data_IF_424250003995
#
_entry.id   IF_424250003995
#
_cell.length_a   1.000
_cell.length_b   1.000
_cell.length_c   1.000
_cell.angle_alpha   90.00
_cell.angle_beta   90.00
_cell.angle_gamma   90.00
#
_symmetry.space_group_name_H-M   'P 1'
#
loop_
_entity.id
_entity.type
_entity.pdbx_description
1 polymer ?
#
# COMPACT_ATOMS: atom_id res chain seq x y z
N UNK A 1 -54.05 -47.25 -21.42
CA UNK A 1 -53.21 -47.22 -20.21
C UNK A 1 -52.59 -45.52 -20.15
N UNK A 2 -53.39 -44.95 -19.37
CA UNK A 2 -53.40 -43.18 -19.26
C UNK A 2 -52.01 -43.63 -18.65
N UNK A 3 -51.03 -42.34 -18.71
CA UNK A 3 -50.01 -42.27 -18.26
C UNK A 3 -50.22 -42.02 -16.94
N UNK A 4 -49.29 -42.67 -15.78
CA UNK A 4 -49.13 -41.89 -14.31
C UNK A 4 -49.06 -40.39 -14.31
N UNK A 5 -49.46 -39.42 -14.40
CA UNK A 5 -49.29 -37.83 -13.47
C UNK A 5 -48.13 -38.09 -12.63
N UNK A 6 -46.98 -37.49 -12.63
CA UNK A 6 -46.06 -37.68 -11.30
C UNK A 6 -46.54 -37.19 -10.40
N UNK A 7 -47.18 -37.35 -9.11
CA UNK A 7 -47.20 -36.98 -8.26
C UNK A 7 -45.51 -36.56 -7.09
N UNK A 8 -45.45 -35.44 -7.00
CA UNK A 8 -44.23 -35.27 -5.96
C UNK A 8 -45.56 -34.57 -4.66
N UNK A 9 -45.92 -35.34 -3.29
CA UNK A 9 -46.41 -35.27 -2.23
C UNK A 9 -45.92 -34.58 -1.55
N UNK A 10 -45.49 -32.92 -0.91
CA UNK A 10 -45.50 -32.75 0.69
C UNK A 10 -46.09 -31.53 0.33
N UNK A 11 -46.92 -31.86 1.18
CA UNK A 11 -48.08 -30.14 1.71
C UNK A 11 -46.57 -29.54 2.37
N UNK A 12 -47.46 -28.30 2.13
CA UNK A 12 -46.62 -27.40 2.79
C UNK A 12 -45.74 -26.60 2.16
N UNK A 13 -44.84 -27.12 1.56
CA UNK A 13 -43.87 -26.58 0.70
C UNK A 13 -44.41 -25.44 -0.80
N UNK A 14 -45.09 -25.55 -1.18
CA UNK A 14 -45.70 -24.65 -2.37
C UNK A 14 -46.04 -23.15 -2.07
N UNK A 15 -45.97 -22.53 -0.87
CA UNK A 15 -45.77 -21.24 -0.64
C UNK A 15 -43.86 -20.37 -0.33
N UNK A 16 -43.41 -21.54 0.11
CA UNK A 16 -42.23 -21.39 0.20
C UNK A 16 -41.24 -21.58 -1.28
N UNK A 17 -42.05 -22.38 -2.23
CA UNK A 17 -41.51 -22.82 -3.26
C UNK A 17 -41.88 -21.57 -4.37
N UNK A 18 -42.73 -21.10 -4.48
CA UNK A 18 -43.35 -19.61 -5.22
C UNK A 18 -42.21 -18.66 -4.62
N UNK A 19 -42.15 -18.10 -3.28
CA UNK A 19 -41.22 -17.13 -2.75
C UNK A 19 -39.81 -17.22 -3.30
N UNK A 20 -39.40 -18.78 -2.83
CA UNK A 20 -37.75 -19.13 -3.69
C UNK A 20 -38.16 -18.21 -5.52
N UNK A 21 -38.87 -19.04 -6.08
CA UNK A 21 -38.82 -18.64 -7.39
C UNK A 21 -38.87 -17.41 -7.70
N UNK A 22 -39.60 -16.59 -7.02
CA UNK A 22 -39.55 -14.80 -7.42
C UNK A 22 -38.49 -14.42 -7.36
N UNK A 23 -37.61 -15.08 -6.22
CA UNK A 23 -36.08 -14.51 -5.79
C UNK A 23 -34.99 -15.03 -6.59
N UNK A 24 -35.03 -16.09 -7.07
CA UNK A 24 -34.20 -17.19 -7.56
C UNK A 24 -33.59 -16.65 -9.18
N UNK A 25 -32.31 -16.09 -9.05
CA UNK A 25 -31.94 -15.35 -10.60
C UNK A 25 -32.29 -16.39 -11.65
N UNK A 26 -32.37 -15.65 -13.38
CA UNK A 26 -32.43 -16.83 -14.62
C UNK A 26 -30.98 -17.95 -13.97
N UNK A 27 -31.46 -18.93 -14.08
CA UNK A 27 -30.07 -20.66 -14.26
C UNK A 27 -30.58 -22.10 -14.37
N UNK A 28 -30.07 -23.06 -13.84
CA UNK A 28 -30.04 -24.10 -13.54
C UNK A 28 -30.83 -23.97 -12.51
N UNK A 29 -30.16 -23.06 -10.97
CA UNK A 29 -31.31 -23.46 -9.85
C UNK A 29 -32.50 -23.26 -10.20
N UNK A 30 -32.87 -22.10 -11.08
CA UNK A 30 -34.90 -21.63 -11.65
C UNK A 30 -35.19 -22.52 -11.97
N UNK A 31 -34.64 -22.86 -13.14
CA UNK A 31 -34.99 -24.40 -13.92
C UNK A 31 -35.71 -25.53 -12.92
N UNK A 32 -35.04 -25.81 -12.34
CA UNK A 32 -35.15 -26.97 -11.46
C UNK A 32 -36.33 -26.52 -10.68
N UNK A 33 -36.04 -25.43 -9.60
CA UNK A 33 -37.57 -25.16 -9.14
C UNK A 33 -38.86 -25.33 -9.88
N UNK A 34 -38.73 -24.58 -11.08
CA UNK A 34 -39.74 -24.94 -12.23
C UNK A 34 -39.81 -26.25 -12.35
N UNK A 35 -38.87 -27.35 -12.85
CA UNK A 35 -39.52 -28.55 -12.91
C UNK A 35 -40.24 -29.29 -11.48
N UNK A 36 -39.39 -28.61 -10.10
CA UNK A 36 -41.05 -28.93 -9.05
C UNK A 36 -42.11 -28.58 -8.94
N UNK A 37 -42.30 -27.12 -9.38
CA UNK A 37 -43.25 -26.65 -9.14
C UNK A 37 -44.49 -27.15 -10.11
N UNK A 38 -43.85 -27.57 -11.90
CA UNK A 38 -44.69 -28.56 -12.58
C UNK A 38 -44.72 -29.44 -11.86
N UNK A 39 -44.03 -29.98 -11.23
CA UNK A 39 -44.05 -31.97 -11.48
C UNK A 39 -45.62 -31.54 -9.55
N UNK A 40 -45.19 -30.84 -8.57
CA UNK A 40 -45.83 -30.70 -7.45
C UNK A 40 -47.66 -30.18 -7.77
N UNK A 41 -47.72 -29.08 -8.61
CA UNK A 41 -49.17 -28.87 -9.81
C UNK A 41 -49.27 -30.24 -10.09
N UNK A 42 -48.97 -31.61 -10.77
CA UNK A 42 -49.68 -32.78 -10.95
C UNK A 42 -50.01 -33.05 -12.12
N UNK A 43 -49.87 -31.96 -13.07
CA UNK A 43 -51.30 -31.70 -14.14
C UNK A 43 -49.98 -31.70 -15.20
N UNK A 44 -49.08 -32.28 -15.33
CA UNK A 44 -48.06 -33.01 -16.22
C UNK A 44 -47.46 -34.18 -15.91
N UNK A 45 -47.09 -34.89 -16.92
CA UNK A 45 -46.05 -36.13 -17.14
C UNK A 45 -44.86 -35.42 -17.07
N UNK A 46 -43.54 -36.28 -16.70
CA UNK A 46 -42.31 -35.81 -16.35
C UNK A 46 -41.68 -36.24 -17.74
N UNK A 47 -42.40 -36.31 -18.87
CA UNK A 47 -42.00 -36.32 -20.79
C UNK A 47 -42.58 -34.87 -21.10
N UNK A 48 -43.81 -34.27 -20.42
CA UNK A 48 -44.42 -32.89 -21.03
C UNK A 48 -43.34 -32.13 -19.97
N UNK A 49 -43.11 -32.16 -18.69
CA UNK A 49 -42.31 -31.05 -17.91
C UNK A 49 -40.34 -30.74 -18.69
N UNK A 50 -39.81 -32.33 -19.03
CA UNK A 50 -38.94 -32.29 -19.96
C UNK A 50 -38.84 -30.96 -21.29
N UNK A 51 -40.31 -31.72 -21.94
CA UNK A 51 -40.60 -31.28 -23.59
C UNK A 51 -40.63 -29.71 -22.71
N UNK A 52 -41.26 -29.44 -21.79
CA UNK A 52 -41.17 -27.10 -21.55
C UNK A 52 -40.00 -27.04 -21.34
N UNK A 53 -39.00 -27.60 -20.78
CA UNK A 53 -37.86 -26.79 -20.09
C UNK A 53 -36.65 -27.38 -20.97
N UNK A 54 -36.74 -27.61 -22.53
CA UNK A 54 -35.70 -28.44 -23.38
C UNK A 54 -34.62 -29.09 -22.11
N UNK A 55 -35.32 -30.10 -21.72
CA UNK A 55 -34.16 -31.27 -20.67
C UNK A 55 -35.27 -33.04 -21.12
N UNK A 56 -33.91 -33.55 -21.12
CA UNK A 56 -33.96 -35.08 -21.13
C UNK A 56 -35.16 -35.56 -19.81
N UNK A 57 -36.32 -36.22 -20.30
CA UNK A 57 -36.84 -37.01 -18.94
C UNK A 57 -36.06 -37.57 -17.69
N UNK A 58 -34.94 -38.11 -18.00
CA UNK A 58 -33.94 -38.16 -17.19
C UNK A 58 -33.52 -37.32 -16.16
N UNK A 59 -32.77 -36.43 -16.63
CA UNK A 59 -32.85 -35.06 -15.87
C UNK A 59 -33.67 -34.24 -15.09
N UNK A 60 -34.82 -34.45 -15.60
CA UNK A 60 -36.18 -34.27 -14.91
C UNK A 60 -35.93 -35.27 -13.50
N UNK A 61 -36.16 -36.55 -13.68
CA UNK A 61 -36.08 -37.60 -13.01
C UNK A 61 -35.24 -36.95 -12.12
N UNK A 62 -33.90 -37.44 -12.39
CA UNK A 62 -33.10 -36.99 -11.58
C UNK A 62 -33.05 -35.40 -10.49
N UNK A 63 -34.43 -34.53 -10.98
CA UNK A 63 -33.94 -33.58 -10.19
C UNK A 63 -35.17 -33.84 -9.35
N UNK A 64 -36.53 -34.40 -9.52
CA UNK A 64 -37.03 -34.79 -8.48
C UNK A 64 -36.92 -35.96 -7.59
N UNK A 65 -36.09 -36.60 -8.06
CA UNK A 65 -35.64 -37.68 -6.54
C UNK A 65 -34.22 -37.15 -5.58
N UNK A 66 -33.90 -35.66 -6.30
CA UNK A 66 -32.92 -34.96 -5.72
C UNK A 66 -33.94 -34.60 -4.27
N UNK A 67 -35.08 -33.94 -5.05
CA UNK A 67 -36.38 -33.18 -3.85
C UNK A 67 -36.68 -34.52 -3.33
N UNK A 68 -36.81 -35.24 -3.76
CA UNK A 68 -37.29 -36.39 -2.71
C UNK A 68 -36.43 -36.49 -1.22
N UNK A 69 -34.86 -36.62 -1.81
CA UNK A 69 -33.98 -37.20 -1.09
C UNK A 69 -33.51 -36.22 -0.48
N UNK A 70 -33.43 -35.01 -0.39
CA UNK A 70 -32.81 -33.93 0.23
C UNK A 70 -33.46 -32.63 0.30
N UNK A 71 -35.10 -32.63 -0.60
CA UNK A 71 -35.51 -31.56 0.09
C UNK A 71 -35.06 -29.91 -1.11
N UNK A 72 -36.08 -29.30 -0.88
CA UNK A 72 -35.87 -27.97 -1.61
C UNK A 72 -34.48 -26.79 -1.78
N UNK A 73 -33.76 -27.06 -0.62
CA UNK A 73 -32.76 -26.83 -0.39
C UNK A 73 -31.10 -27.08 -1.45
N UNK A 74 -31.53 -28.32 -1.22
CA UNK A 74 -30.48 -29.05 -1.94
C UNK A 74 -30.71 -28.17 -3.37
N UNK A 75 -32.11 -28.99 -4.29
CA UNK A 75 -32.25 -28.38 -5.09
C UNK A 75 -31.72 -26.94 -5.95
N UNK A 76 -31.91 -25.86 -4.91
CA UNK A 76 -31.21 -24.43 -5.20
C UNK A 76 -29.66 -25.06 -5.42
N UNK A 77 -29.01 -25.55 -4.53
CA UNK A 77 -27.19 -25.51 -4.01
C UNK A 77 -27.29 -26.06 -5.47
N UNK A 78 -26.33 -24.70 -6.04
CA UNK A 78 -25.13 -25.06 -6.81
C UNK A 78 -23.85 -26.59 -6.67
N UNK A 79 -23.88 -27.74 -7.57
CA UNK A 79 -22.91 -28.13 -6.73
C UNK A 79 -21.48 -27.84 -6.67
N UNK A 80 -21.25 -27.42 -5.66
CA UNK A 80 -19.73 -26.57 -5.33
C UNK A 80 -18.67 -27.77 -5.31
N UNK A 81 -18.75 -29.14 -5.75
CA UNK A 81 -17.95 -29.93 -5.95
C UNK A 81 -17.15 -29.98 -7.24
N UNK A 82 -15.73 -29.20 -6.88
CA UNK A 82 -14.78 -28.89 -8.02
C UNK A 82 -14.79 -29.92 -9.09
N UNK A 83 -15.41 -29.24 -10.37
CA UNK A 83 -15.32 -29.81 -11.88
C UNK A 83 -14.06 -30.53 -12.68
N UNK A 84 -13.59 -29.97 -11.82
CA UNK A 84 -11.75 -30.02 -12.51
C UNK A 84 -10.76 -31.32 -11.81
N UNK A 85 -9.72 -31.14 -12.64
CA UNK A 85 -8.61 -32.19 -12.15
C UNK A 85 -8.20 -31.39 -10.38
N UNK A 86 -7.83 -32.05 -9.45
CA UNK A 86 -7.42 -31.84 -8.72
C UNK A 86 -6.56 -30.88 -8.45
N UNK A 87 -6.26 -29.54 -7.48
CA UNK A 87 -5.10 -28.42 -8.05
C UNK A 87 -3.75 -29.18 -7.17
N UNK A 88 -2.81 -29.56 -8.05
CA UNK A 88 -1.50 -30.04 -7.35
C UNK A 88 -0.79 -28.83 -6.69
N UNK A 89 -1.33 -27.82 -6.22
CA UNK A 89 -0.85 -27.00 -4.69
C UNK A 89 -2.02 -27.66 -3.81
N UNK A 90 -1.16 -28.04 -3.10
CA UNK A 90 -1.93 -28.44 -1.83
C UNK A 90 -1.41 -27.38 -0.58
N UNK A 91 -2.60 -27.61 0.11
CA UNK A 91 -2.45 -26.28 1.28
C UNK A 91 -1.20 -26.52 1.50
N UNK A 92 -0.26 -27.37 2.38
CA UNK A 92 1.41 -27.77 2.38
C UNK A 92 2.52 -27.12 1.55
N UNK A 93 1.67 -27.27 0.00
CA UNK A 93 2.42 -26.24 -0.65
C UNK A 93 2.36 -25.06 -0.76
N UNK A 94 0.97 -24.54 -0.67
CA UNK A 94 0.87 -22.94 -0.77
C UNK A 94 1.53 -22.30 0.54
N UNK A 95 1.10 -22.94 1.68
CA UNK A 95 1.62 -22.40 2.67
C UNK A 95 3.38 -22.25 2.62
N UNK A 96 4.45 -22.79 2.16
CA UNK A 96 5.61 -22.79 1.71
C UNK A 96 5.90 -21.93 0.62
N UNK A 97 5.07 -21.81 -0.23
CA UNK A 97 5.18 -20.79 -1.37
C UNK A 97 4.66 -19.43 -1.06
N UNK A 98 3.90 -19.37 -0.16
CA UNK A 98 3.38 -17.86 0.08
C UNK A 98 4.73 -17.67 1.23
N UNK A 99 5.06 -18.31 1.96
CA UNK A 99 6.82 -18.19 3.04
C UNK A 99 7.76 -17.80 1.90
N UNK A 100 7.98 -18.26 0.89
CA UNK A 100 9.23 -17.98 0.25
C UNK A 100 8.88 -16.79 -0.70
N UNK A 101 7.41 -16.59 -1.29
CA UNK A 101 6.83 -15.15 -1.57
C UNK A 101 7.05 -14.01 -1.16
N UNK A 102 7.10 -13.84 0.14
CA UNK A 102 6.85 -13.14 1.72
C UNK A 102 8.47 -12.56 1.64
N UNK A 103 9.78 -13.26 1.29
CA UNK A 103 10.49 -13.14 1.80
C UNK A 103 11.51 -13.07 -0.24
N UNK A 104 10.38 -12.53 -1.42
CA UNK A 104 11.14 -11.91 -2.15
C UNK A 104 12.43 -13.47 -2.81
N UNK A 105 11.85 -14.34 -2.81
CA UNK A 105 13.08 -15.55 -2.63
C UNK A 105 12.56 -15.72 -4.89
N UNK A 106 11.84 -15.37 -5.52
CA UNK A 106 11.81 -15.60 -7.15
C UNK A 106 11.58 -14.66 -7.50
N UNK A 107 13.01 -14.19 -8.77
CA UNK A 107 12.46 -12.99 -9.23
C UNK A 107 12.15 -13.55 -10.47
N UNK A 108 11.87 -14.68 -11.22
CA UNK A 108 10.86 -15.00 -12.13
C UNK A 108 9.84 -15.55 -11.84
N UNK A 109 8.88 -16.34 -12.45
CA UNK A 109 8.20 -17.51 -12.41
C UNK A 109 9.09 -18.98 -12.40
N UNK A 110 9.86 -18.81 -13.46
CA UNK A 110 10.88 -19.90 -13.89
C UNK A 110 11.22 -20.48 -12.59
N UNK A 111 11.58 -19.53 -11.62
CA UNK A 111 12.31 -20.04 -10.15
C UNK A 111 11.62 -20.73 -9.31
N UNK A 112 10.25 -19.63 -9.56
CA UNK A 112 9.36 -20.36 -8.42
C UNK A 112 8.98 -22.15 -9.05
N UNK A 113 8.71 -22.07 -10.39
CA UNK A 113 8.26 -23.45 -10.88
C UNK A 113 9.50 -24.52 -10.75
N UNK A 114 10.68 -24.35 -11.13
CA UNK A 114 11.77 -24.86 -10.79
C UNK A 114 12.26 -25.34 -9.40
N UNK A 115 11.40 -24.28 -8.45
CA UNK A 115 11.68 -24.68 -7.20
C UNK A 115 10.56 -25.83 -6.88
N UNK A 116 9.65 -25.53 -7.12
CA UNK A 116 8.24 -26.11 -7.17
C UNK A 116 8.44 -27.50 -7.60
N UNK A 117 8.91 -28.02 -8.81
CA UNK A 117 9.60 -29.20 -9.12
C UNK A 117 10.49 -30.11 -8.10
N UNK A 118 11.39 -28.99 -7.75
CA UNK A 118 12.73 -29.99 -6.80
C UNK A 118 12.13 -30.00 -5.39
N UNK A 119 11.37 -29.28 -4.87
CA UNK A 119 11.01 -29.68 -3.29
C UNK A 119 9.90 -30.40 -3.37
N UNK A 120 9.29 -30.19 -4.00
CA UNK A 120 7.43 -31.09 -4.22
C UNK A 120 7.48 -31.99 -5.19
N UNK A 121 7.86 -32.39 -6.79
CA UNK A 121 7.93 -33.02 -7.39
C UNK A 121 6.79 -32.51 -8.62
N UNK A 122 6.62 -31.08 -8.16
CA UNK A 122 5.26 -30.62 -8.87
C UNK A 122 5.35 -30.18 -10.59
N UNK A 123 5.03 -30.87 -11.42
CA UNK A 123 5.59 -30.48 -12.64
C UNK A 123 4.37 -29.63 -13.56
N UNK A 124 4.41 -28.70 -12.88
CA UNK A 124 3.24 -27.37 -13.35
C UNK A 124 3.96 -26.14 -13.84
N UNK A 125 2.98 -25.93 -15.30
CA UNK A 125 3.35 -24.98 -16.56
C UNK A 125 3.72 -23.91 -15.90
N UNK A 126 4.15 -23.09 -16.47
CA UNK A 126 4.31 -21.01 -16.39
C UNK A 126 2.99 -20.42 -15.86
N UNK A 127 1.67 -20.73 -16.76
CA UNK A 127 0.88 -20.28 -16.43
C UNK A 127 0.42 -20.53 -15.53
N UNK A 128 0.40 -22.03 -14.60
CA UNK A 128 -0.11 -22.32 -13.62
C UNK A 128 0.71 -21.70 -12.72
N UNK A 129 1.69 -21.47 -12.31
CA UNK A 129 2.36 -21.40 -11.27
C UNK A 129 2.09 -19.54 -11.40
N UNK A 130 2.47 -18.99 -12.32
CA UNK A 130 1.55 -17.60 -12.50
C UNK A 130 0.34 -17.60 -11.97
N UNK A 131 -0.78 -18.21 -11.86
CA UNK A 131 -2.22 -18.58 -11.41
C UNK A 131 -1.84 -18.25 -9.81
N UNK A 132 -0.85 -19.43 -9.24
CA UNK A 132 -0.94 -19.95 -7.67
C UNK A 132 -0.15 -18.65 -7.14
N UNK A 133 0.88 -18.04 -7.54
CA UNK A 133 0.99 -16.90 -7.31
C UNK A 133 0.36 -15.82 -7.19
N UNK A 134 -0.58 -15.87 -8.29
CA UNK A 134 -1.61 -14.43 -8.42
C UNK A 134 -2.69 -14.79 -7.15
N UNK A 135 -3.15 -15.91 -6.56
CA UNK A 135 -3.99 -16.40 -5.78
C UNK A 135 -3.25 -15.87 -4.52
N UNK A 136 -2.32 -16.16 -4.46
CA UNK A 136 -1.31 -15.70 -3.53
C UNK A 136 -0.85 -14.11 -3.02
N UNK A 137 -1.59 -13.10 -4.12
CA UNK A 137 -1.60 -11.59 -3.95
C UNK A 137 -0.04 -11.55 -4.42
N UNK A 138 0.68 -12.72 -4.85
CA UNK A 138 2.20 -12.33 -5.26
C UNK A 138 2.32 -10.85 -6.46
N UNK A 139 2.79 -9.82 -6.41
CA UNK A 139 3.09 -8.67 -7.23
C UNK A 139 4.45 -9.08 -7.53
N UNK A 140 4.87 -8.37 -8.76
CA UNK A 140 6.68 -8.08 -9.11
C UNK A 140 6.72 -6.62 -8.63
N UNK A 141 8.01 -6.79 -7.11
CA UNK A 141 7.93 -5.63 -7.00
C UNK A 141 9.62 -5.15 -6.83
N UNK A 142 9.81 -4.39 -6.95
CA UNK A 142 11.61 -4.08 -6.61
C UNK A 142 11.56 -4.19 -5.44
N UNK A 143 12.64 -4.49 -4.56
CA UNK A 143 13.26 -4.03 -3.58
C UNK A 143 13.60 -3.38 -3.26
N UNK A 144 13.43 -2.55 -2.18
CA UNK A 144 14.26 -1.24 -1.28
C UNK A 144 15.09 -1.52 -0.95
N UNK A 145 16.72 -1.42 -1.46
CA UNK A 145 17.45 -1.69 -0.33
C UNK A 145 17.72 -1.24 1.01
N UNK A 146 17.47 -2.10 1.87
CA UNK A 146 17.33 -2.11 3.70
C UNK A 146 18.55 -2.24 4.09
N UNK A 147 19.48 -1.41 5.15
CA UNK A 147 20.43 -1.23 5.83
C UNK A 147 20.36 -2.59 7.07
N UNK A 148 20.92 -3.70 7.03
CA UNK A 148 21.22 -4.78 8.14
C UNK A 148 21.01 -4.28 9.58
N UNK A 149 21.87 -2.85 9.67
CA UNK A 149 21.73 -2.34 11.00
C UNK A 149 19.94 -1.86 11.56
N UNK A 150 19.09 -1.26 10.50
CA UNK A 150 18.07 -1.07 10.76
C UNK A 150 17.36 -1.54 11.75
N UNK A 151 16.80 -1.16 12.92
CA UNK A 151 15.75 -1.75 13.87
C UNK A 151 15.10 -1.39 14.19
N UNK A 152 13.71 -2.04 13.62
CA UNK A 152 12.28 -1.70 13.64
C UNK A 152 11.92 -1.87 15.03
N UNK A 153 12.50 -2.07 16.21
CA UNK A 153 12.42 -2.40 17.41
C UNK A 153 12.66 -0.93 18.13
N UNK A 154 13.73 -0.27 17.70
CA UNK A 154 14.22 0.95 17.85
C UNK A 154 12.98 1.95 17.44
N UNK A 155 12.67 1.81 15.86
CA UNK A 155 11.99 2.80 15.43
C UNK A 155 10.47 2.89 16.03
N UNK A 156 9.90 1.65 16.51
CA UNK A 156 9.13 1.42 17.04
C UNK A 156 8.86 2.03 18.59
N UNK A 157 9.96 1.90 19.58
CA UNK A 157 10.49 2.93 20.67
C UNK A 157 10.72 4.25 20.41
N UNK A 158 10.96 4.72 19.08
CA UNK A 158 10.93 6.39 19.09
C UNK A 158 9.74 6.86 18.67
N UNK A 159 8.59 5.79 17.88
CA UNK A 159 7.17 6.28 17.75
C UNK A 159 6.31 6.82 19.07
N UNK A 160 6.73 5.70 20.15
CA UNK A 160 5.66 5.61 21.34
C UNK A 160 6.41 6.67 22.24
N UNK A 161 7.87 7.04 21.87
CA UNK A 161 8.17 7.62 23.20
C UNK A 161 8.40 8.95 22.77
N UNK A 162 8.49 9.52 21.34
CA UNK A 162 8.85 10.94 20.97
C UNK A 162 8.01 12.14 21.75
N UNK A 163 7.02 11.93 22.57
CA UNK A 163 6.66 13.06 23.42
C UNK A 163 7.64 13.31 24.41
N UNK A 164 7.94 12.44 25.24
CA UNK A 164 8.99 11.93 26.34
C UNK A 164 9.81 12.34 25.62
N UNK A 165 10.43 11.93 25.02
CA UNK A 165 11.83 12.75 24.32
C UNK A 165 11.81 13.83 24.04
N UNK A 166 11.15 14.24 23.04
CA UNK A 166 11.03 15.64 22.97
C UNK A 166 11.39 16.36 24.65
N UNK A 167 10.40 16.21 25.43
CA UNK A 167 10.36 16.98 26.93
C UNK A 167 11.74 16.82 27.74
N UNK A 168 12.45 15.56 27.49
CA UNK A 168 13.64 15.45 28.23
C UNK A 168 14.54 16.29 27.09
N UNK A 169 14.74 16.85 25.77
CA UNK A 169 15.65 17.49 25.21
C UNK A 169 15.41 18.68 25.75
N UNK A 170 14.17 19.16 25.85
CA UNK A 170 13.68 20.81 26.45
C UNK A 170 14.71 20.84 28.38
N UNK A 171 14.33 19.77 28.84
CA UNK A 171 14.86 19.84 30.53
C UNK A 171 16.33 20.07 29.87
N UNK A 172 17.10 19.10 28.96
CA UNK A 172 18.31 19.21 29.25
C UNK A 172 18.90 20.60 28.76
N UNK A 173 17.79 21.78 27.89
CA UNK A 173 18.95 22.99 28.02
C UNK A 173 17.86 24.18 28.76
N UNK A 174 17.25 23.84 30.09
CA UNK A 174 16.66 24.68 30.63
C UNK A 174 15.72 25.43 30.33
N UNK A 175 15.21 24.78 29.03
CA UNK A 175 13.59 25.61 28.10
C UNK A 175 12.35 24.69 28.82
N UNK A 176 11.52 26.11 29.26
CA UNK A 176 10.65 25.70 29.93
C UNK A 176 9.13 25.84 28.77
N UNK A 177 8.85 24.68 28.68
CA UNK A 177 7.11 25.06 28.00
C UNK A 177 6.12 25.73 28.30
N UNK A 178 5.76 25.76 29.42
CA UNK A 178 4.71 27.04 30.26
C UNK A 178 4.63 28.07 29.75
N UNK A 179 5.90 29.12 29.66
CA UNK A 179 6.22 30.42 29.20
C UNK A 179 6.08 30.67 27.51
N UNK A 180 6.40 29.59 26.79
CA UNK A 180 6.62 29.90 25.58
C UNK A 180 5.85 28.83 24.42
N UNK A 181 5.45 29.11 23.58
CA UNK A 181 4.89 28.35 22.43
C UNK A 181 5.73 27.20 21.82
N UNK A 182 5.65 26.25 21.90
CA UNK A 182 6.86 24.94 20.81
C UNK A 182 5.95 24.82 19.56
N UNK A 183 7.13 24.88 19.05
CA UNK A 183 7.10 24.18 17.66
C UNK A 183 7.92 22.84 17.13
N UNK A 184 7.20 22.42 16.69
CA UNK A 184 8.03 20.49 16.26
C UNK A 184 8.20 20.87 14.88
N UNK A 185 9.49 20.38 14.70
CA UNK A 185 10.14 20.59 13.05
C UNK A 185 10.51 19.23 12.44
N UNK A 186 10.74 18.67 11.51
CA UNK A 186 10.99 17.44 10.69
C UNK A 186 12.15 17.92 10.09
N UNK A 187 13.74 17.88 9.96
CA UNK A 187 14.42 18.50 9.11
C UNK A 187 15.30 17.17 8.14
N UNK A 188 15.51 17.10 7.01
CA UNK A 188 16.46 16.55 6.42
C UNK A 188 16.98 17.59 5.52
N UNK A 189 18.11 17.33 4.48
CA UNK A 189 18.97 17.12 3.56
C UNK A 189 18.76 16.27 2.35
N UNK A 190 18.77 17.09 1.28
CA UNK A 190 18.87 16.07 0.01
C UNK A 190 19.63 17.17 -1.21
N UNK A 191 20.35 15.74 -1.90
CA UNK A 191 21.57 16.69 -3.13
C UNK A 191 20.11 16.60 -4.44
N UNK A 192 20.71 17.80 -4.90
CA UNK A 192 19.92 17.90 -6.22
C UNK A 192 21.32 18.41 -7.45
N UNK A 193 21.32 18.17 -8.19
CA UNK A 193 21.98 18.23 -9.17
C UNK A 193 21.79 18.00 -10.79
N UNK A 194 22.67 17.84 -11.83
CA UNK A 194 22.58 17.79 -13.47
C UNK A 194 22.61 16.43 -13.47
N UNK A 195 23.22 15.31 -12.46
CA UNK A 195 22.93 14.05 -12.72
C UNK A 195 21.55 13.56 -13.35
N UNK A 196 20.94 12.45 -14.30
CA UNK A 196 20.16 12.74 -14.38
C UNK A 196 18.88 11.45 -13.37
N UNK A 197 17.79 12.09 -13.34
CA UNK A 197 16.23 11.58 -12.36
C UNK A 197 15.81 11.00 -13.24
N UNK A 198 15.86 9.75 -13.82
CA UNK A 198 14.68 9.05 -14.32
C UNK A 198 13.68 8.10 -13.73
N UNK A 199 12.48 8.87 -14.08
CA UNK A 199 10.99 7.93 -13.70
C UNK A 199 10.48 7.53 -14.30
N UNK A 200 9.76 6.97 -14.54
CA UNK A 200 8.60 5.73 -15.47
C UNK A 200 7.55 7.04 -15.98
N UNK A 201 7.60 6.75 -17.41
CA UNK A 201 6.99 7.89 -18.20
C UNK A 201 5.88 6.98 -19.32
N UNK A 202 4.94 7.21 -19.52
CA UNK A 202 3.92 7.33 -20.44
C UNK A 202 4.53 6.89 -22.01
N UNK A 203 4.83 5.81 -22.47
CA UNK A 203 5.49 5.78 -23.93
C UNK A 203 4.37 4.71 -24.37
N UNK A 204 4.28 5.41 -26.06
CA UNK A 204 3.54 3.99 -27.27
C UNK A 204 4.50 3.02 -27.00
N UNK A 205 3.39 1.66 -26.83
CA UNK A 205 3.62 0.73 -26.78
C UNK A 205 4.90 0.57 -28.32
N UNK A 206 6.09 -0.21 -28.32
CA UNK A 206 7.36 -0.43 -29.35
C UNK A 206 8.21 0.56 -29.66
N UNK A 207 7.89 1.41 -29.13
CA UNK A 207 8.76 3.08 -28.74
C UNK A 207 9.33 2.78 -27.73
N UNK A 208 10.97 2.98 -28.06
CA UNK A 208 12.14 3.14 -26.85
C UNK A 208 12.62 4.50 -26.66
N UNK A 209 12.18 4.53 -25.42
CA UNK A 209 12.30 5.83 -24.67
C UNK A 209 14.19 6.23 -24.58
N UNK A 210 13.94 7.23 -25.03
CA UNK A 210 15.08 7.65 -24.91
C UNK A 210 15.23 9.30 -24.44
N UNK A 211 16.28 9.21 -23.30
CA UNK A 211 16.52 10.59 -22.28
C UNK A 211 18.13 11.34 -22.77
N UNK A 212 18.13 12.42 -22.88
CA UNK A 212 19.50 13.39 -23.20
C UNK A 212 20.15 13.26 -21.62
N UNK A 213 21.02 13.03 -21.27
CA UNK A 213 21.52 13.20 -20.24
C UNK A 213 22.75 14.27 -19.89
N UNK A 214 23.33 15.02 -19.21
CA UNK A 214 24.74 15.51 -18.64
C UNK A 214 25.18 14.75 -17.95
N UNK A 215 26.33 14.41 -18.56
CA UNK A 215 27.33 13.75 -17.40
C UNK A 215 28.31 15.02 -16.36
N UNK A 216 27.50 16.12 -16.55
CA UNK A 216 28.52 17.17 -15.39
C UNK A 216 28.00 16.91 -14.13
N UNK A 217 28.71 16.50 -12.89
CA UNK A 217 28.68 16.27 -11.43
C UNK A 217 27.91 17.46 -10.63
N UNK A 218 27.97 18.43 -11.23
CA UNK A 218 27.52 19.75 -10.56
C UNK A 218 26.59 19.26 -9.61
N UNK A 219 26.47 19.66 -8.33
CA UNK A 219 25.00 19.64 -7.52
C UNK A 219 25.07 20.42 -6.54
N UNK A 220 24.05 20.81 -5.81
CA UNK A 220 23.39 21.80 -4.33
C UNK A 220 22.84 21.00 -3.33
N UNK A 221 22.86 21.24 -2.46
CA UNK A 221 22.31 20.45 -0.99
C UNK A 221 21.00 21.75 -0.93
N UNK A 222 19.88 21.01 -0.96
CA UNK A 222 18.51 21.47 -0.19
C UNK A 222 18.18 21.22 1.16
N UNK A 223 18.53 21.87 2.13
CA UNK A 223 17.88 21.71 3.71
C UNK A 223 16.60 22.31 3.71
N UNK A 224 15.58 21.37 4.12
CA UNK A 224 13.88 21.46 4.49
C UNK A 224 14.14 21.29 5.56
N UNK A 225 13.08 21.91 6.53
CA UNK A 225 12.92 21.20 7.77
C UNK A 225 10.97 21.65 7.64
N UNK A 226 9.90 20.56 8.12
CA UNK A 226 8.64 21.12 7.97
C UNK A 226 7.80 21.08 9.01
N UNK A 227 7.38 21.85 9.28
CA UNK A 227 6.86 22.13 11.01
C UNK A 227 5.38 21.24 10.72
N UNK A 228 5.33 20.21 12.30
CA UNK A 228 4.61 19.24 12.43
C UNK A 228 3.71 20.18 13.04
N UNK A 229 1.85 19.92 12.71
CA UNK A 229 0.52 20.31 13.30
C UNK A 229 0.55 22.09 12.53
N UNK A 230 1.74 22.87 12.34
CA UNK A 230 1.82 24.19 12.11
C UNK A 230 1.78 24.70 10.76
N UNK A 231 2.00 23.96 9.61
CA UNK A 231 2.34 24.07 8.26
C UNK A 231 3.16 24.86 7.84
N UNK A 232 4.26 25.13 8.63
CA UNK A 232 5.46 26.05 8.58
C UNK A 232 6.49 25.11 7.85
N UNK A 233 7.49 25.52 6.91
CA UNK A 233 8.67 25.21 5.96
C UNK A 233 9.71 26.41 5.97
N UNK A 234 10.58 25.60 6.22
CA UNK A 234 11.94 26.30 5.95
C UNK A 234 13.05 25.66 4.73
N UNK A 235 13.68 26.40 3.98
CA UNK A 235 14.29 25.98 3.34
C UNK A 235 16.12 26.44 3.08
N UNK A 236 17.07 26.35 2.70
CA UNK A 236 18.09 26.98 2.81
C UNK A 236 19.01 26.18 1.58
N UNK A 237 19.70 26.64 0.77
CA UNK A 237 20.61 26.29 -0.20
C UNK A 237 21.62 26.37 -0.09
N UNK A 238 22.64 25.30 -0.39
CA UNK A 238 24.10 25.21 -0.02
C UNK A 238 25.38 23.92 -1.04
N UNK A 239 26.01 24.29 -1.32
CA UNK A 239 27.03 24.08 -1.87
C UNK A 239 27.79 22.59 -0.49
N UNK A 240 27.55 22.63 0.64
CA UNK A 240 28.28 21.73 1.17
C UNK A 240 27.28 21.34 2.33
N UNK A 241 27.33 20.03 2.86
CA UNK A 241 26.72 19.84 4.34
C UNK A 241 27.39 19.46 5.38
N UNK A 242 27.71 20.58 6.38
CA UNK A 242 28.47 20.28 7.01
C UNK A 242 28.07 21.24 8.52
N UNK A 243 28.84 21.51 9.42
CA UNK A 243 28.22 21.51 11.23
C UNK A 243 27.87 23.22 10.91
N UNK A 244 28.84 24.00 10.03
CA UNK A 244 28.22 25.50 9.75
C UNK A 244 26.92 25.88 9.33
N UNK A 245 26.74 25.14 8.05
CA UNK A 245 25.32 25.49 7.56
C UNK A 245 24.37 24.53 8.48
N UNK A 246 24.67 23.87 9.05
CA UNK A 246 23.66 23.18 10.02
C UNK A 246 23.36 24.02 10.90
N UNK A 247 23.96 24.69 11.53
CA UNK A 247 24.38 25.88 12.03
C UNK A 247 23.73 27.16 12.06
N UNK A 248 23.78 27.35 10.56
CA UNK A 248 22.92 28.56 10.03
C UNK A 248 21.64 28.34 9.43
N UNK A 249 20.98 26.69 9.57
CA UNK A 249 19.93 26.85 9.18
C UNK A 249 18.61 26.37 10.22
N UNK A 250 19.55 25.87 11.39
CA UNK A 250 19.04 26.29 12.71
C UNK A 250 18.96 27.73 13.27
N UNK A 251 19.51 28.34 13.18
CA UNK A 251 19.64 30.09 13.25
C UNK A 251 18.14 30.58 12.34
N UNK A 252 18.20 30.21 10.89
CA UNK A 252 17.17 30.67 10.22
C UNK A 252 15.64 29.95 10.72
N UNK A 253 15.53 28.96 11.31
CA UNK A 253 14.41 28.44 11.98
C UNK A 253 14.18 29.07 12.88
N UNK A 254 15.21 29.83 14.15
CA UNK A 254 15.03 30.21 15.03
C UNK A 254 14.21 32.06 15.07
N UNK A 255 15.36 31.83 14.19
CA UNK A 255 14.53 33.58 13.61
C UNK A 255 12.98 33.45 12.97
N UNK A 256 12.23 32.31 12.32
CA UNK A 256 11.32 32.75 12.03
C UNK A 256 10.00 33.18 13.24
N UNK A 257 10.77 32.39 14.92
CA UNK A 257 9.68 33.04 15.67
C UNK A 257 10.74 32.88 17.01
N UNK A 258 10.92 34.36 17.80
CA UNK A 258 12.19 34.03 18.29
C UNK A 258 11.58 33.72 19.92
N UNK A 259 10.05 33.98 19.90
CA UNK A 259 9.56 33.44 20.96
C UNK A 259 8.98 32.79 21.65
N UNK A 260 9.25 31.64 20.18
CA UNK A 260 8.74 30.38 20.49
C UNK A 260 10.04 29.62 20.55
N UNK A 261 9.66 28.17 20.76
CA UNK A 261 10.90 27.15 21.35
C UNK A 261 11.00 26.17 20.26
N UNK A 262 12.00 26.29 18.82
CA UNK A 262 11.88 25.26 18.23
C UNK A 262 12.55 23.83 18.74
N UNK A 263 12.03 22.70 18.45
CA UNK A 263 11.97 21.24 18.55
C UNK A 263 12.13 21.22 16.90
N UNK A 264 13.88 20.75 17.08
CA UNK A 264 14.07 19.87 15.55
C UNK A 264 14.55 18.53 15.51
N UNK A 265 13.92 17.89 14.66
CA UNK A 265 14.18 16.38 14.45
C UNK A 265 14.83 15.94 13.34
N UNK A 266 16.01 15.34 13.62
CA UNK A 266 17.00 15.22 12.24
C UNK A 266 17.09 13.77 11.82
N UNK A 267 18.28 13.25 11.66
CA UNK A 267 18.71 12.57 11.71
C UNK A 267 20.44 12.44 12.71
N UNK A 268 20.97 10.96 12.53
CA UNK A 268 22.16 11.19 13.45
C UNK A 268 23.52 11.36 12.74
N UNK A 269 23.33 12.18 11.52
CA UNK A 269 24.55 12.35 10.64
C UNK A 269 26.14 13.55 11.79
N UNK A 270 26.97 13.29 11.45
CA UNK A 270 28.15 13.68 12.18
C UNK A 270 28.10 15.01 12.10
N UNK A 271 28.01 15.75 11.01
CA UNK A 271 27.94 17.21 10.92
C UNK A 271 26.66 18.07 11.91
N UNK A 272 25.85 17.04 12.22
CA UNK A 272 24.65 18.02 12.78
C UNK A 272 25.25 18.24 14.03
N UNK A 273 24.98 19.05 14.98
CA UNK A 273 25.20 19.68 16.38
C UNK A 273 24.59 19.10 17.42
N UNK A 274 24.98 18.71 18.39
CA UNK A 274 24.47 18.45 19.68
C UNK A 274 23.90 20.04 20.19
N UNK A 275 23.21 19.46 21.27
CA UNK A 275 22.20 20.27 22.09
C UNK A 275 23.30 21.25 22.75
N UNK A 276 24.52 20.68 23.04
CA UNK A 276 25.49 21.35 23.74
C UNK A 276 26.60 22.05 22.94
N UNK A 277 26.59 22.31 21.87
CA UNK A 277 27.20 22.91 21.11
C UNK A 277 27.16 24.30 21.48
N UNK A 278 28.25 25.26 21.53
CA UNK A 278 27.79 26.82 21.36
C UNK A 278 27.42 27.66 20.79
N UNK A 279 27.14 27.36 19.96
CA UNK A 279 26.84 28.26 18.41
C UNK A 279 25.44 27.76 18.29
N UNK A 280 24.58 26.92 19.16
CA UNK A 280 23.38 26.63 18.81
C UNK A 280 22.36 27.62 19.41
N UNK A 281 21.22 28.25 18.66
CA UNK A 281 19.96 29.09 18.62
C UNK A 281 19.50 29.00 20.39
N UNK A 282 19.45 29.88 21.11
CA UNK A 282 18.86 29.58 22.17
C UNK A 282 17.45 29.08 23.07
N UNK A 283 16.72 29.35 21.75
CA UNK A 283 15.52 28.73 21.61
C UNK A 283 15.23 27.40 20.98
N UNK A 284 16.29 26.73 20.50
CA UNK A 284 16.64 25.84 19.61
C UNK A 284 16.83 24.61 20.12
N UNK A 285 16.12 23.53 19.92
CA UNK A 285 16.84 21.84 20.59
C UNK A 285 16.46 21.25 19.85
N UNK A 286 17.77 20.06 19.14
CA UNK A 286 17.35 19.16 18.61
C UNK A 286 17.12 18.11 19.19
N UNK A 287 16.56 16.91 17.95
CA UNK A 287 15.90 15.66 18.66
C UNK A 287 16.96 14.75 17.77
N UNK A 288 17.57 13.65 18.02
CA UNK A 288 18.25 13.16 17.23
C UNK A 288 17.63 11.53 16.48
N UNK A 289 16.94 11.29 15.33
CA UNK A 289 16.10 10.11 14.94
C UNK A 289 17.37 8.67 14.93
N UNK A 290 16.16 7.56 15.38
CA UNK A 290 17.30 6.47 14.95
C UNK A 290 18.07 6.35 14.03
N UNK A 291 19.49 5.51 13.86
CA UNK A 291 20.40 5.70 12.77
C UNK A 291 19.33 4.95 11.43
N UNK A 292 19.29 4.80 10.57
CA UNK A 292 18.54 4.07 9.35
C UNK A 292 17.06 4.05 8.81
N UNK A 293 16.52 5.24 9.54
CA UNK A 293 14.96 5.45 9.82
C UNK A 293 14.28 6.67 8.74
N UNK A 294 14.47 5.91 7.46
CA UNK A 294 14.20 7.53 6.71
C UNK A 294 12.75 7.53 6.82
N UNK A 295 11.60 6.45 6.98
CA UNK A 295 10.49 6.34 7.22
C UNK A 295 10.31 7.09 8.47
N UNK A 296 10.82 7.53 9.53
CA UNK A 296 10.31 8.47 10.55
C UNK A 296 10.71 9.74 10.33
N UNK A 297 11.20 10.02 8.56
CA UNK A 297 11.03 11.74 8.22
C UNK A 297 10.36 11.75 6.95
N UNK A 298 9.64 12.60 7.74
CA UNK A 298 7.95 13.34 6.50
C UNK A 298 8.90 13.87 5.64
N UNK A 299 10.43 14.51 5.99
CA UNK A 299 10.84 15.86 4.51
C UNK A 299 11.17 14.34 3.31
N UNK A 300 11.52 13.40 4.01
CA UNK A 300 11.72 12.75 2.61
C UNK A 300 10.68 11.89 1.53
N UNK A 301 9.34 12.48 1.80
CA UNK A 301 8.34 12.25 0.94
C UNK A 301 8.71 13.80 0.06
N UNK A 302 8.32 14.96 0.96
CA UNK A 302 8.79 16.06 -0.07
C UNK A 302 9.83 15.51 -0.81
N UNK A 303 11.20 15.57 -1.11
CA UNK A 303 12.13 15.17 -1.53
C UNK A 303 11.22 14.04 -2.90
N UNK A 304 10.59 13.16 -2.46
CA UNK A 304 10.29 12.42 -3.33
C UNK A 304 9.15 13.61 -4.44
N UNK A 305 8.30 13.86 -4.18
CA UNK A 305 7.47 14.84 -5.02
C UNK A 305 8.32 15.68 -5.72
N UNK A 306 9.56 16.44 -5.06
CA UNK A 306 10.65 17.35 -5.92
C UNK A 306 10.97 16.66 -6.95
N UNK A 307 11.73 15.39 -6.46
CA UNK A 307 12.50 14.55 -7.56
C UNK A 307 11.27 14.34 -8.70
N UNK A 308 10.52 13.76 -8.46
CA UNK A 308 9.07 13.18 -9.41
C UNK A 308 9.03 14.85 -10.55
N UNK A 309 9.45 16.05 -9.71
CA UNK A 309 8.99 16.94 -11.09
C UNK A 309 10.41 17.39 -11.47
N UNK A 310 10.82 17.13 -10.99
CA UNK A 310 12.14 17.31 -11.45
C UNK A 310 12.98 16.41 -12.56
N UNK A 311 11.89 14.87 -12.34
CA UNK A 311 12.80 14.39 -13.53
C UNK A 311 12.19 14.00 -14.83
N UNK A 312 13.47 13.39 -15.63
CA UNK A 312 12.49 13.40 -17.15
C UNK A 312 13.11 14.48 -18.05
N UNK A 313 13.52 15.42 -17.07
CA UNK A 313 14.23 16.45 -17.76
C UNK A 313 15.71 17.08 -18.42
N UNK A 314 15.81 17.32 -18.55
CA UNK A 314 17.05 18.12 -19.04
C UNK A 314 17.48 19.71 -19.06
N UNK A 315 18.29 19.84 -17.86
CA UNK A 315 19.00 21.24 -17.19
C UNK A 315 19.62 21.62 -17.72
N UNK A 316 19.65 22.92 -18.41
CA UNK A 316 21.19 23.62 -18.92
C UNK A 316 22.14 23.90 -18.21
N UNK A 317 21.72 24.31 -16.73
CA UNK A 317 22.60 25.22 -15.96
C UNK A 317 21.95 24.29 -14.38
N UNK A 318 23.22 24.15 -13.48
CA UNK A 318 22.54 24.15 -12.12
C UNK A 318 21.80 25.27 -11.55
N UNK A 319 21.88 26.55 -12.06
CA UNK A 319 20.88 27.45 -11.68
C UNK A 319 19.73 27.36 -12.33
N UNK A 320 18.90 26.73 -13.54
CA UNK A 320 18.08 25.97 -13.71
C UNK A 320 17.14 25.52 -13.72
N UNK A 321 18.09 24.18 -12.74
CA UNK A 321 16.83 23.42 -12.09
C UNK A 321 16.73 23.81 -10.39
N UNK A 322 17.53 24.65 -9.89
CA UNK A 322 17.13 25.34 -8.71
C UNK A 322 16.43 26.47 -8.59
N UNK A 323 16.21 27.13 -9.84
CA UNK A 323 15.33 27.85 -9.81
C UNK A 323 14.00 27.53 -9.71
N UNK A 324 13.94 26.68 -10.77
CA UNK A 324 12.68 25.39 -10.89
C UNK A 324 12.54 24.70 -9.36
N UNK A 325 13.37 23.97 -8.86
CA UNK A 325 12.81 23.72 -7.24
C UNK A 325 12.41 24.78 -6.54
N UNK A 326 12.98 25.71 -6.37
CA UNK A 326 12.75 26.95 -5.74
C UNK A 326 11.38 27.48 -5.87
N UNK A 327 11.14 27.77 -7.71
CA UNK A 327 9.62 27.87 -8.02
C UNK A 327 8.10 26.86 -6.89
N UNK A 328 8.87 25.62 -7.22
CA UNK A 328 8.01 23.89 -7.17
C UNK A 328 8.25 24.26 -5.08
N UNK A 329 8.87 24.93 -4.55
CA UNK A 329 9.12 24.81 -3.28
C UNK A 329 8.16 25.88 -2.60
N UNK A 330 7.97 26.74 -2.98
CA UNK A 330 7.48 28.34 -3.26
C UNK A 330 5.63 27.96 -2.44
N UNK A 331 5.26 26.90 -3.65
CA UNK A 331 3.70 26.15 -3.36
C UNK A 331 3.66 25.82 -2.20
N UNK A 332 4.62 25.11 -1.57
CA UNK A 332 4.63 24.40 -0.29
C UNK A 332 4.60 25.74 1.01
N UNK A 333 5.22 26.65 0.94
CA UNK A 333 5.35 27.80 1.83
C UNK A 333 4.35 29.04 1.70
N UNK A 334 3.89 29.17 0.83
CA UNK A 334 2.69 29.61 0.83
C UNK A 334 1.19 28.43 1.00
N UNK A 335 0.94 27.20 1.12
CA UNK A 335 0.10 26.23 1.54
C UNK A 335 0.34 25.61 2.79
N UNK A 336 0.03 25.94 4.19
CA UNK A 336 0.19 24.80 5.35
C UNK A 336 -0.53 24.30 5.38
N UNK A 337 -2.17 23.57 4.51
CA UNK A 337 -2.76 22.82 4.37
C UNK A 337 -1.82 21.12 3.74
N UNK A 338 -0.79 21.91 2.44
CA UNK A 338 -0.74 20.67 1.69
C UNK A 338 0.56 20.47 2.51
N UNK A 339 1.44 20.87 3.09
CA UNK A 339 2.17 20.30 4.37
C UNK A 339 1.95 19.75 5.45
N UNK A 340 1.06 20.17 5.24
CA UNK A 340 0.07 19.32 6.62
C UNK A 340 0.03 17.87 6.05
N UNK A 341 -0.84 17.51 5.26
CA UNK A 341 -1.15 16.79 4.21
C UNK A 341 -0.17 15.71 4.21
N UNK A 342 1.05 16.01 2.95
CA UNK A 342 2.17 15.78 2.76
C UNK A 342 2.96 14.63 4.37
N UNK A 343 3.15 15.49 5.47
CA UNK A 343 3.61 15.28 6.74
C UNK A 343 2.84 13.79 7.59
N UNK A 344 1.36 14.16 7.54
CA UNK A 344 0.29 13.05 7.19
C UNK A 344 0.35 11.87 8.16
N UNK A 345 1.44 11.62 8.60
CA UNK A 345 2.10 10.36 9.70
C UNK A 345 1.38 11.00 11.12
N UNK A 346 -0.06 10.62 11.22
CA UNK A 346 -0.91 10.20 12.63
C UNK A 346 -0.41 10.35 13.53
N UNK A 347 0.95 9.32 13.71
CA UNK A 347 1.64 9.21 15.07
C UNK A 347 2.33 10.51 15.10
N UNK A 348 2.83 11.19 14.28
CA UNK A 348 3.53 12.28 14.48
C UNK A 348 2.33 13.99 14.96
N UNK A 349 1.47 13.46 14.43
CA UNK A 349 0.32 15.01 15.05
C UNK A 349 0.17 14.38 16.54
N UNK A 350 -0.29 13.11 16.42
CA UNK A 350 -0.65 12.68 18.22
C UNK A 350 -0.19 13.18 19.07
N UNK A 351 1.38 12.71 18.94
CA UNK A 351 2.28 12.97 19.49
C UNK A 351 3.04 14.51 20.26
N UNK A 352 2.42 15.42 18.89
CA UNK A 352 2.70 16.45 18.85
C UNK A 352 2.37 17.29 19.67
N UNK A 353 0.81 17.28 19.80
CA UNK A 353 -0.21 17.67 20.63
C UNK A 353 -0.33 17.85 22.23
N UNK A 354 0.80 18.20 22.05
CA UNK A 354 1.85 17.81 23.90
C UNK A 354 1.98 18.79 24.47
#
# INVERSE_FOLDING_TARGET
MPRRRSKLDQQGEAELLYERLSQEPPGLARERLVAINLGLKGEHTLAQIAQQLGRSRATIQTWFDLYRKEGLERVCRRSNSPTGRPSELTPKIQKELAKKLSKGSFRRVEDARSWLSKQFGVKAGYNTVRLWMGKLQARLKVPRPRNPESCDLKRERFRRQLARQLFASLKERGLHRKKRPVRIWVQDEARFGLHPCIRRAWITKGVRAHKSSKTKFDWQYIWGALQIGGGGSEFLYSNKADGDVSIAFLKQISERDPYAIHLVIWDGASFHPLNKDPRMPDNVVVLRKPPYSPELNAVEKLWDCLRDHLCNRKWSTLEDLLNTSTQWLKDFWNDPIRIQSLIGQGWMLSQANV
#
